data_IF_759285513743
#
_entry.id   IF_759285513743
#
_cell.length_a   1.000
_cell.length_b   1.000
_cell.length_c   1.000
_cell.angle_alpha   90.00
_cell.angle_beta   90.00
_cell.angle_gamma   90.00
#
_symmetry.space_group_name_H-M   'P 1'
#
loop_
_entity.id
_entity.type
_entity.pdbx_description
1 polymer ?
#
# COMPACT_ATOMS: atom_id res chain seq x y z
N UNK A 1 -18.23 -2.26 -0.85
CA UNK A 1 -17.12 -2.15 -1.45
C UNK A 1 -16.98 -3.10 -2.65
N UNK A 2 -16.56 -2.75 -4.04
CA UNK A 2 -16.77 -3.28 -5.18
C UNK A 2 -15.36 -4.02 -4.70
N UNK A 3 -15.68 -5.60 -5.29
CA UNK A 3 -15.05 -6.72 -5.25
C UNK A 3 -14.65 -6.92 -6.83
N UNK A 4 -13.32 -6.88 -6.91
CA UNK A 4 -12.58 -7.19 -7.74
C UNK A 4 -12.18 -8.87 -8.31
N UNK A 5 -12.33 -9.33 -9.60
CA UNK A 5 -11.99 -10.63 -9.91
C UNK A 5 -10.66 -10.41 -9.53
N UNK A 6 -9.71 -11.57 -9.26
CA UNK A 6 -8.11 -11.57 -9.19
C UNK A 6 -7.69 -11.34 -10.56
N UNK A 7 -8.02 -12.06 -11.53
CA UNK A 7 -7.72 -11.41 -12.70
C UNK A 7 -7.36 -9.61 -13.60
N UNK A 8 -8.40 -9.25 -12.94
CA UNK A 8 -8.21 -7.42 -12.78
C UNK A 8 -6.91 -6.92 -12.11
N UNK A 9 -5.97 -7.50 -11.01
CA UNK A 9 -4.62 -7.50 -10.77
C UNK A 9 -3.70 -7.74 -11.76
N UNK A 10 -4.09 -8.43 -13.10
CA UNK A 10 -2.67 -8.61 -14.08
C UNK A 10 -2.62 -7.39 -14.74
N UNK A 11 -1.44 -7.49 -15.51
CA UNK A 11 -1.02 -6.42 -16.53
C UNK A 11 -2.46 -6.12 -18.08
N UNK A 12 -2.61 -5.29 -17.76
CA UNK A 12 -3.71 -5.44 -18.87
C UNK A 12 -4.15 -3.46 -19.60
N UNK A 13 -4.89 -3.07 -20.34
CA UNK A 13 -4.66 -2.07 -21.05
C UNK A 13 -4.72 -0.69 -20.01
N UNK A 14 -4.56 0.13 -20.29
CA UNK A 14 -4.35 1.69 -19.28
C UNK A 14 -5.74 2.37 -19.84
N UNK A 15 -6.40 3.10 -18.89
CA UNK A 15 -7.14 3.27 -20.34
C UNK A 15 -6.80 5.42 -20.07
N UNK A 16 -7.23 6.25 -21.07
CA UNK A 16 -6.95 7.28 -21.38
C UNK A 16 -7.34 8.18 -20.80
N UNK A 17 -8.73 8.06 -20.38
CA UNK A 17 -9.43 8.83 -19.01
C UNK A 17 -8.55 8.60 -17.65
N UNK A 18 -7.87 8.57 -16.90
CA UNK A 18 -7.42 8.94 -16.10
C UNK A 18 -8.18 9.39 -14.71
N UNK A 19 -8.87 10.50 -15.05
CA UNK A 19 -9.66 11.67 -14.31
C UNK A 19 -8.81 12.41 -13.57
N UNK A 20 -9.23 12.80 -12.51
CA UNK A 20 -7.96 14.17 -11.67
C UNK A 20 -7.23 13.22 -11.23
N UNK A 21 -6.09 13.61 -10.93
CA UNK A 21 -4.95 12.89 -10.20
C UNK A 21 -5.23 13.68 -8.66
N UNK A 22 -4.69 12.78 -7.58
CA UNK A 22 -4.88 13.44 -6.41
C UNK A 22 -3.28 13.63 -5.92
N UNK A 23 -3.03 15.50 -5.35
CA UNK A 23 -1.83 15.63 -5.04
C UNK A 23 -1.75 15.25 -3.92
N UNK A 24 -0.47 14.75 -3.58
CA UNK A 24 0.29 14.35 -1.91
C UNK A 24 1.19 14.92 -1.89
N UNK A 25 1.34 15.38 0.02
CA UNK A 25 2.50 15.85 0.14
C UNK A 25 3.74 14.99 0.41
N UNK A 26 4.54 15.58 0.45
CA UNK A 26 6.29 15.02 0.32
C UNK A 26 6.37 14.76 1.97
N UNK A 27 7.05 13.50 2.11
CA UNK A 27 7.22 13.24 3.01
C UNK A 27 8.29 14.45 3.79
N UNK A 28 8.62 14.72 5.49
CA UNK A 28 9.37 15.83 5.83
C UNK A 28 10.34 14.90 6.12
N UNK A 29 11.75 15.58 5.68
CA UNK A 29 13.17 15.21 5.80
C UNK A 29 13.22 13.69 6.36
N UNK A 30 13.14 12.66 5.78
CA UNK A 30 13.49 11.10 5.30
C UNK A 30 14.75 10.73 4.94
N UNK A 31 15.89 11.28 5.38
CA UNK A 31 17.27 11.03 4.69
C UNK A 31 17.90 9.92 6.24
N UNK A 32 17.30 9.79 7.51
CA UNK A 32 17.89 8.91 8.48
C UNK A 32 16.28 7.90 9.03
N UNK A 33 15.47 7.75 8.05
CA UNK A 33 14.33 7.78 8.77
C UNK A 33 14.07 5.89 7.69
N UNK A 34 13.51 4.94 7.99
CA UNK A 34 13.23 3.81 7.45
C UNK A 34 12.31 3.88 6.75
N UNK A 35 10.88 3.96 7.35
CA UNK A 35 9.64 4.74 6.72
C UNK A 35 9.86 6.25 6.82
N UNK A 36 9.56 6.95 5.71
CA UNK A 36 9.72 8.33 5.44
C UNK A 36 8.26 8.92 6.55
N UNK A 37 8.13 10.17 7.20
CA UNK A 37 7.14 10.34 7.55
C UNK A 37 5.97 11.74 7.21
N UNK A 38 5.15 11.54 7.48
CA UNK A 38 4.31 13.06 6.91
C UNK A 38 3.36 13.31 7.81
N UNK A 39 3.16 14.53 8.16
CA UNK A 39 2.45 15.33 9.53
C UNK A 39 1.34 16.38 8.92
N UNK A 40 1.06 16.20 7.61
CA UNK A 40 0.29 17.10 7.03
C UNK A 40 -1.09 16.51 7.44
N UNK A 41 -2.44 17.62 8.05
CA UNK A 41 -3.76 17.13 8.44
C UNK A 41 -4.54 16.98 7.36
N UNK A 42 -4.66 16.40 6.56
CA UNK A 42 -4.95 15.88 5.43
C UNK A 42 -5.74 14.38 4.81
N UNK A 43 -6.83 14.03 4.24
CA UNK A 43 -7.03 12.74 3.64
C UNK A 43 -5.73 12.26 3.04
N UNK A 44 -5.07 13.52 2.13
CA UNK A 44 -3.62 13.64 1.11
C UNK A 44 -2.73 13.30 1.92
N UNK A 45 -2.56 13.28 3.10
CA UNK A 45 -1.15 13.32 4.04
C UNK A 45 -1.56 11.67 4.88
N UNK A 46 -2.63 11.21 4.79
CA UNK A 46 -3.30 10.03 5.16
C UNK A 46 -2.94 9.13 3.93
N UNK A 47 -2.95 9.13 2.56
CA UNK A 47 -2.46 8.87 1.79
C UNK A 47 -0.78 8.54 1.48
N UNK A 48 -0.41 9.82 1.23
CA UNK A 48 1.28 10.09 1.55
C UNK A 48 1.62 8.88 2.74
N UNK A 49 1.43 9.08 3.74
CA UNK A 49 1.93 8.30 4.82
C UNK A 49 1.63 6.66 4.44
N UNK A 50 0.47 6.36 4.00
CA UNK A 50 0.57 4.86 3.73
C UNK A 50 1.36 4.24 2.12
N UNK A 51 1.59 5.22 1.16
CA UNK A 51 2.20 5.15 -0.15
C UNK A 51 3.80 4.56 0.74
N UNK A 52 4.26 5.58 1.40
CA UNK A 52 5.77 5.55 2.03
C UNK A 52 5.49 3.92 2.81
N UNK A 53 4.63 3.68 3.87
CA UNK A 53 4.43 2.39 4.28
C UNK A 53 4.64 1.27 3.34
N UNK A 54 3.66 1.29 2.61
CA UNK A 54 3.68 0.45 1.52
C UNK A 54 4.63 -0.53 0.59
N UNK A 55 5.11 0.92 0.24
CA UNK A 55 6.71 0.68 -0.33
C UNK A 55 7.54 -0.19 0.17
N UNK A 56 8.01 0.43 1.64
CA UNK A 56 8.81 0.15 2.51
C UNK A 56 8.51 -1.45 2.67
N UNK A 57 7.22 -1.67 3.05
CA UNK A 57 7.13 -2.92 3.54
C UNK A 57 6.73 -3.76 2.68
N UNK A 58 7.22 -4.04 0.95
CA UNK A 58 6.58 -4.81 0.20
C UNK A 58 7.90 -4.32 -0.34
N UNK A 59 9.23 -4.20 -0.28
CA UNK A 59 10.40 -4.52 -0.62
C UNK A 59 10.85 -5.39 -0.50
N UNK A 60 11.03 -6.26 -1.79
CA UNK A 60 12.36 -7.95 -1.05
C UNK A 60 10.91 -8.84 -0.79
N UNK A 61 9.52 -8.51 -0.70
CA UNK A 61 8.12 -9.52 -0.62
C UNK A 61 8.68 -10.65 0.71
N UNK A 62 9.23 -10.09 1.44
CA UNK A 62 9.32 -10.50 3.06
C UNK A 62 8.33 -10.05 3.97
N UNK A 63 7.47 -11.16 4.82
CA UNK A 63 6.63 -11.38 5.59
C UNK A 63 7.24 -10.42 6.78
N UNK A 64 8.15 -10.53 7.29
CA UNK A 64 8.88 -10.14 8.44
C UNK A 64 9.14 -8.76 8.39
N UNK A 65 9.72 -8.18 7.55
CA UNK A 65 9.53 -6.76 6.87
C UNK A 65 8.10 -6.11 6.52
N UNK A 66 6.92 -6.35 6.61
CA UNK A 66 5.97 -5.96 6.34
C UNK A 66 5.73 -6.21 7.49
N UNK A 67 5.67 -6.70 8.47
CA UNK A 67 5.11 -6.81 9.69
C UNK A 67 6.16 -6.01 10.87
N UNK A 68 7.38 -5.87 11.05
CA UNK A 68 8.33 -4.77 11.12
C UNK A 68 7.98 -3.42 10.59
N UNK A 69 7.57 -3.00 9.56
CA UNK A 69 7.29 -1.75 8.78
C UNK A 69 5.75 -1.29 9.49
N UNK A 70 5.11 -2.12 9.39
CA UNK A 70 3.51 -2.01 10.19
C UNK A 70 3.76 -1.78 11.40
N UNK A 71 4.25 -2.55 12.61
CA UNK A 71 4.51 -2.37 13.85
C UNK A 71 4.97 -0.99 14.32
N UNK A 72 5.79 -0.42 13.10
CA UNK A 72 6.64 0.91 13.14
C UNK A 72 5.57 2.41 13.04
N UNK A 73 4.52 1.45 12.47
CA UNK A 73 3.16 3.00 12.40
C UNK A 73 2.17 2.96 12.51
N UNK A 74 1.92 1.64 14.06
CA UNK A 74 1.12 1.14 14.32
C UNK A 74 0.96 1.79 15.56
N UNK A 75 -0.44 1.93 15.88
CA UNK A 75 -1.06 2.82 17.11
C UNK A 75 -1.28 1.21 17.95
N UNK A 76 -0.89 1.70 19.51
CA UNK A 76 -1.50 0.81 20.28
C UNK A 76 -2.77 -0.23 19.96
N UNK A 77 -3.21 -1.56 20.03
CA UNK A 77 -4.33 -2.12 19.77
C UNK A 77 -4.45 -2.07 18.33
N UNK A 78 -3.86 -1.63 17.53
CA UNK A 78 -4.07 -1.84 16.21
C UNK A 78 -3.98 -3.33 15.25
N UNK A 79 -4.62 -4.02 14.31
CA UNK A 79 -5.01 -5.22 13.55
C UNK A 79 -3.31 -5.77 14.03
N UNK A 80 -3.06 -7.26 13.89
CA UNK A 80 -2.05 -8.21 13.43
C UNK A 80 -1.49 -7.75 12.25
N UNK A 81 -0.54 -6.86 12.29
CA UNK A 81 0.28 -7.06 10.79
C UNK A 81 0.23 -8.59 10.01
N UNK A 82 0.18 -9.49 10.34
CA UNK A 82 0.27 -11.10 9.88
C UNK A 82 -1.34 -10.90 9.25
N UNK A 83 -2.35 -10.55 9.52
CA UNK A 83 -3.63 -10.77 8.77
C UNK A 83 -3.97 -9.57 7.78
N UNK A 84 -2.43 -8.79 7.39
CA UNK A 84 -2.32 -7.95 6.78
C UNK A 84 -2.42 -8.93 5.22
N UNK A 85 -3.17 -7.86 3.72
CA UNK A 85 -3.18 -7.97 2.91
C UNK A 85 -1.68 -7.94 2.17
N UNK A 86 -0.57 -6.95 2.30
CA UNK A 86 0.90 -7.33 2.16
C UNK A 86 1.18 -8.51 2.64
N UNK A 87 1.52 -8.98 4.01
CA UNK A 87 1.78 -9.97 4.43
C UNK A 87 1.55 -11.06 3.48
N UNK A 88 0.27 -11.37 3.55
CA UNK A 88 -0.15 -12.98 2.78
C UNK A 88 0.07 -12.54 1.73
N UNK A 89 0.03 -11.45 1.13
CA UNK A 89 0.75 -11.46 -0.38
C UNK A 89 2.10 -11.92 -0.60
N UNK A 90 3.04 -11.36 0.01
CA UNK A 90 4.45 -11.53 0.46
C UNK A 90 5.06 -13.03 0.67
N UNK A 91 3.52 -13.52 2.09
CA UNK A 91 3.88 -15.26 1.68
C UNK A 91 3.48 -16.36 1.26
N UNK A 92 2.61 -15.71 0.22
CA UNK A 92 2.25 -16.19 -0.55
C UNK A 92 3.02 -16.85 -2.48
N UNK A 93 3.79 -15.57 -2.47
CA UNK A 93 4.83 -15.07 -3.56
C UNK A 93 5.65 -15.88 -3.35
N UNK A 94 6.62 -16.22 -1.61
CA UNK A 94 7.36 -16.75 -1.66
C UNK A 94 6.96 -18.55 -1.54
N UNK A 95 6.11 -18.79 -0.97
CA UNK A 95 5.56 -20.14 -0.97
C UNK A 95 5.25 -20.63 -2.52
N UNK A 96 4.67 -20.39 -3.41
CA UNK A 96 4.51 -20.49 -4.82
C UNK A 96 6.38 -20.44 -5.38
N UNK A 97 6.89 -19.78 -4.98
CA UNK A 97 8.43 -19.87 -5.50
C UNK A 97 9.18 -20.73 -5.15
N UNK A 98 9.11 -21.63 -4.01
CA UNK A 98 9.89 -22.16 -3.32
C UNK A 98 10.77 -21.33 -2.04
N UNK A 99 10.63 -20.08 -1.59
CA UNK A 99 11.48 -19.24 -1.39
C UNK A 99 11.63 -19.70 0.03
N UNK A 100 12.63 -19.74 1.15
CA UNK A 100 12.50 -19.70 2.43
C UNK A 100 11.53 -18.59 2.99
N UNK A 101 10.51 -18.92 4.38
CA UNK A 101 9.36 -18.14 4.13
C UNK A 101 9.77 -16.81 5.10
N UNK A 102 11.22 -16.32 5.22
CA UNK A 102 11.59 -15.20 5.43
C UNK A 102 13.54 -14.88 5.66
N UNK A 103 13.42 -13.74 5.27
CA UNK A 103 15.02 -13.10 5.24
C UNK A 103 15.37 -13.08 3.98
N UNK A 104 16.84 -12.68 3.69
CA UNK A 104 17.40 -12.51 2.41
C UNK A 104 17.35 -13.60 1.74
N UNK A 105 16.52 -13.49 0.54
CA UNK A 105 17.13 -14.64 -0.99
C UNK A 105 17.62 -14.05 -2.01
N UNK A 106 18.51 -14.40 -2.07
CA UNK A 106 19.81 -14.51 -3.02
C UNK A 106 19.01 -14.12 -4.59
N UNK A 107 18.95 -13.49 -5.30
CA UNK A 107 18.79 -13.68 -6.46
C UNK A 107 17.46 -13.01 -6.86
N UNK A 108 16.72 -12.88 -5.60
CA UNK A 108 15.26 -12.17 -5.23
C UNK A 108 15.72 -10.73 -5.74
N UNK A 109 14.87 -10.03 -6.95
CA UNK A 109 14.44 -8.71 -6.93
C UNK A 109 13.00 -8.44 -6.65
N UNK A 110 12.15 -7.57 -5.56
CA UNK A 110 11.04 -7.04 -5.56
C UNK A 110 11.12 -5.01 -5.41
N UNK A 111 9.87 -5.30 -6.27
CA UNK A 111 9.58 -3.47 -6.02
C UNK A 111 8.38 -3.67 -5.49
N UNK A 112 7.57 -2.71 -5.12
CA UNK A 112 6.33 -2.15 -5.27
C UNK A 112 6.31 -0.61 -5.69
N UNK A 113 5.88 -0.29 -6.57
CA UNK A 113 5.10 1.14 -6.78
C UNK A 113 3.99 1.77 -6.40
N UNK A 114 3.79 2.51 -5.81
CA UNK A 114 2.43 3.08 -5.57
C UNK A 114 2.14 4.26 -6.23
N UNK A 115 1.03 4.24 -7.29
CA UNK A 115 0.92 5.11 -8.22
C UNK A 115 -0.40 5.68 -8.12
N UNK A 116 -1.26 5.18 -7.72
CA UNK A 116 -2.79 5.26 -6.79
C UNK A 116 -3.00 5.31 -5.72
N UNK A 117 -4.26 6.06 -5.71
CA UNK A 117 -4.65 6.12 -4.20
C UNK A 117 -6.25 6.97 -4.23
N UNK A 118 -7.11 5.97 -2.97
CA UNK A 118 -8.21 6.38 -2.81
C UNK A 118 -8.55 6.56 -1.37
N UNK A 119 -9.00 8.02 -1.28
CA UNK A 119 -9.99 8.38 0.46
C UNK A 119 -11.08 7.84 0.06
N UNK A 120 -11.92 6.91 1.11
CA UNK A 120 -13.03 6.40 1.20
C UNK A 120 -13.60 7.28 2.03
N UNK A 121 -12.83 7.65 3.14
CA UNK A 121 -13.70 8.41 3.78
C UNK A 121 -13.60 9.07 4.97
N UNK A 122 -13.95 9.78 6.39
CA UNK A 122 -12.88 10.34 7.25
C UNK A 122 -14.56 9.91 8.04
N UNK A 123 -13.71 8.79 9.13
CA UNK A 123 -14.63 7.95 10.39
C UNK A 123 -14.77 8.90 11.67
N UNK A 124 -15.71 8.40 12.29
CA UNK A 124 -15.72 8.79 13.71
C UNK A 124 -15.58 9.92 14.50
N UNK A 125 -16.52 10.78 13.55
CA UNK A 125 -16.00 12.03 14.13
C UNK A 125 -14.79 13.11 13.86
N UNK A 126 -14.27 12.39 12.84
CA UNK A 126 -12.74 12.97 12.35
C UNK A 126 -11.49 12.55 13.01
N UNK A 127 -11.95 11.57 13.71
CA UNK A 127 -10.31 10.48 14.21
C UNK A 127 -10.30 9.82 13.31
N UNK A 128 -10.09 9.10 12.42
CA UNK A 128 -9.29 8.55 11.32
C UNK A 128 -9.75 8.59 9.97
N UNK A 129 -9.19 8.50 8.78
CA UNK A 129 -8.97 8.46 7.29
C UNK A 129 -8.99 7.27 6.88
N UNK A 130 -10.06 6.87 6.14
CA UNK A 130 -9.68 5.64 5.41
C UNK A 130 -9.45 5.54 4.36
N UNK A 131 -7.95 5.25 3.83
CA UNK A 131 -7.26 5.73 2.64
C UNK A 131 -6.52 4.12 1.88
N UNK A 132 -6.92 3.74 0.58
CA UNK A 132 -6.50 2.88 0.42
C UNK A 132 -5.33 3.27 -0.89
N UNK A 133 -4.21 2.30 -0.96
CA UNK A 133 -3.42 2.43 -2.09
C UNK A 133 -3.34 1.39 -2.89
N UNK A 134 -2.89 1.69 -4.43
CA UNK A 134 -2.98 0.90 -5.51
C UNK A 134 -1.03 0.92 -6.06
N UNK A 135 -0.76 -0.14 -6.15
CA UNK A 135 0.70 0.00 -6.95
C UNK A 135 0.75 -1.27 -7.58
N UNK A 136 2.05 -1.13 -8.45
CA UNK A 136 2.45 -2.52 -9.19
C UNK A 136 3.52 -3.18 -8.47
N UNK A 137 3.33 -4.29 -8.20
CA UNK A 137 4.64 -5.34 -7.86
C UNK A 137 4.76 -6.13 -9.30
N UNK A 138 6.11 -5.80 -8.53
CA UNK A 138 7.30 -6.69 -9.85
C UNK A 138 8.27 -7.72 -9.33
N UNK A 139 7.91 -8.97 -9.02
CA UNK A 139 9.27 -9.66 -8.42
C UNK A 139 9.57 -10.63 -9.68
N UNK A 140 11.71 -10.55 -9.58
CA UNK A 140 12.21 -11.37 -10.66
C UNK A 140 12.93 -12.49 -9.70
N UNK A 141 12.78 -14.03 -9.80
CA UNK A 141 13.99 -14.38 -9.26
C UNK A 141 13.68 -15.82 -10.46
N UNK A 142 15.03 -16.72 -10.26
CA UNK A 142 15.66 -17.48 -11.41
C UNK A 142 15.13 -17.30 -12.36
N UNK A 143 14.87 -16.12 -13.31
CA UNK A 143 14.49 -15.52 -14.34
C UNK A 143 13.34 -15.91 -14.75
N UNK A 144 12.45 -15.79 -13.84
CA UNK A 144 10.74 -15.47 -14.01
C UNK A 144 10.54 -14.43 -13.34
N UNK A 145 9.86 -13.49 -14.07
CA UNK A 145 9.04 -12.31 -13.49
C UNK A 145 7.55 -12.32 -13.08
N UNK A 146 7.00 -12.15 -12.14
CA UNK A 146 5.71 -11.86 -11.98
C UNK A 146 5.47 -10.45 -11.97
N UNK A 147 4.42 -10.02 -12.24
CA UNK A 147 3.73 -8.62 -12.33
C UNK A 147 2.53 -8.59 -11.82
N UNK A 148 1.79 -7.99 -10.83
CA UNK A 148 0.54 -7.64 -10.16
C UNK A 148 0.29 -6.64 -10.23
N UNK A 149 -1.09 -5.80 -9.78
CA UNK A 149 -1.52 -4.70 -8.96
C UNK A 149 -1.85 -5.19 -7.84
N UNK A 150 -1.12 -4.30 -6.72
CA UNK A 150 -1.76 -5.20 -4.98
C UNK A 150 -2.33 -3.48 -5.08
N UNK A 151 -3.52 -3.97 -4.22
CA UNK A 151 -4.21 -2.66 -3.55
C UNK A 151 -4.12 -2.83 -2.16
N UNK A 152 -3.94 -2.24 -0.96
CA UNK A 152 -4.20 -1.96 0.39
C UNK A 152 -4.96 -0.45 0.81
N UNK A 153 -5.38 -1.33 1.93
CA UNK A 153 -6.52 0.08 2.84
C UNK A 153 -5.75 -0.22 4.50
N UNK A 154 -5.64 1.42 4.63
CA UNK A 154 -5.55 1.45 6.41
C UNK A 154 -6.54 2.31 6.89
N UNK A 155 -7.02 2.34 8.01
CA UNK A 155 -7.65 3.84 8.46
C UNK A 155 -6.09 4.17 9.18
N UNK A 156 -6.10 4.96 9.15
CA UNK A 156 -5.09 6.08 9.48
C UNK A 156 -5.57 7.13 10.41
N UNK A 157 -4.56 7.54 11.46
CA UNK A 157 -5.36 8.54 12.36
C UNK A 157 -3.87 9.42 11.98
N UNK A 158 -4.12 10.92 12.70
CA UNK A 158 -2.99 11.95 12.54
C UNK A 158 -2.69 11.29 14.51
N UNK A 159 -1.70 11.60 14.54
CA UNK A 159 -1.09 12.19 16.22
C UNK A 159 -0.09 13.00 16.02
N UNK A 160 0.83 13.09 16.95
CA UNK A 160 1.72 14.58 16.95
C UNK A 160 2.73 14.26 16.27
N UNK A 161 2.87 12.33 16.33
CA UNK A 161 4.04 12.30 15.72
C UNK A 161 4.18 11.52 13.87
N UNK A 162 2.69 12.18 13.72
CA UNK A 162 2.39 11.89 11.88
C UNK A 162 1.51 10.86 11.69
N UNK A 163 0.99 10.48 11.02
CA UNK A 163 -0.30 9.55 10.45
C UNK A 163 0.56 8.21 11.02
N UNK A 164 -0.76 7.58 11.25
CA UNK A 164 -0.42 5.78 12.18
C UNK A 164 -1.77 5.20 11.51
N UNK A 165 -1.10 4.11 11.58
CA UNK A 165 -2.59 2.91 11.50
C UNK A 165 -3.39 2.51 12.93
N UNK A 166 -4.41 3.25 12.56
CA UNK A 166 -5.56 3.37 14.06
C UNK A 166 -5.61 2.02 14.71
N UNK A 167 -5.83 1.74 15.77
CA UNK A 167 -6.61 1.07 16.25
C UNK A 167 -8.09 0.66 16.22
N UNK A 168 -8.90 1.88 16.06
CA UNK A 168 -10.39 2.03 15.29
C UNK A 168 -11.17 0.55 13.72
N UNK A 169 -11.37 0.00 13.79
CA UNK A 169 -12.34 0.28 12.74
C UNK A 169 -11.44 -0.28 11.44
N UNK A 170 -10.91 -1.77 11.34
CA UNK A 170 -10.18 -2.61 10.37
C UNK A 170 -10.86 -1.68 8.57
N UNK A 171 -10.11 -1.28 8.19
CA UNK A 171 -10.22 -0.82 6.60
C UNK A 171 -10.88 -1.98 6.09
N UNK A 172 -11.94 -1.97 5.20
CA UNK A 172 -12.33 -3.09 4.96
C UNK A 172 -11.56 -3.11 3.04
N UNK A 173 -11.56 -4.34 3.12
CA UNK A 173 -10.38 -4.87 1.97
C UNK A 173 -10.38 -3.47 0.68
N UNK A 174 -8.75 -3.88 -0.14
CA UNK A 174 -8.31 -3.04 -1.05
C UNK A 174 -9.04 -3.57 -2.35
N UNK A 175 -9.78 -3.08 -3.16
CA UNK A 175 -9.99 -3.77 -4.21
C UNK A 175 -8.48 -3.71 -4.99
N UNK A 176 -8.07 -4.80 -5.44
CA UNK A 176 -6.78 -5.09 -6.24
C UNK A 176 -6.99 -4.89 -7.74
N UNK A 177 -6.07 -4.14 -8.23
CA UNK A 177 -6.74 -4.09 -9.69
C UNK A 177 -5.05 -3.34 -10.09
N UNK A 178 -4.90 -3.69 -11.79
CA UNK A 178 -3.81 -2.97 -12.34
C UNK A 178 -3.97 -1.42 -12.11
N UNK A 179 -2.85 -0.85 -11.72
CA UNK A 179 -2.99 0.68 -12.06
C UNK A 179 -3.44 1.40 -13.43
N UNK A 180 -3.87 2.40 -13.30
CA UNK A 180 -4.70 2.80 -14.36
C UNK A 180 -5.66 2.39 -15.07
N UNK A 181 -5.67 0.74 -14.67
CA UNK A 181 -6.90 0.00 -15.39
C UNK A 181 -8.34 0.58 -15.56
N UNK A 182 -9.22 0.12 -16.50
CA UNK A 182 -10.91 0.32 -16.51
C UNK A 182 -11.54 -0.31 -14.87
N UNK A 183 -10.92 -1.39 -14.41
CA UNK A 183 -11.35 -1.92 -13.03
C UNK A 183 -11.01 -0.65 -12.23
N UNK A 184 -10.13 -0.27 -11.99
CA UNK A 184 -8.90 0.14 -11.34
C UNK A 184 -9.71 1.69 -11.12
N UNK A 185 -9.76 2.65 -12.13
CA UNK A 185 -10.80 3.58 -11.39
C UNK A 185 -11.95 3.37 -11.19
N UNK A 186 -12.82 1.91 -11.93
CA UNK A 186 -14.11 1.94 -11.21
C UNK A 186 -14.40 1.42 -9.75
N UNK A 187 -12.83 1.14 -9.21
CA UNK A 187 -12.83 1.18 -7.62
C UNK A 187 -13.01 2.38 -7.18
N UNK A 188 -12.64 3.50 -8.11
CA UNK A 188 -12.35 4.95 -7.66
C UNK A 188 -11.47 5.16 -6.84
N UNK A 189 -9.69 4.29 -7.45
CA UNK A 189 -8.63 5.43 -7.41
C UNK A 189 -8.20 6.16 -8.58
N UNK A 190 -7.20 6.97 -8.06
CA UNK A 190 -7.09 8.01 -9.06
C UNK A 190 -5.57 7.97 -9.25
N UNK A 191 -4.61 8.23 -9.74
CA UNK A 191 -3.65 8.95 -10.08
C UNK A 191 -2.86 9.41 -8.95
N UNK A 192 -1.54 9.15 -8.28
CA UNK A 192 -0.76 9.93 -7.56
C UNK A 192 -0.26 10.87 -7.62
N UNK A 193 0.01 12.01 -7.45
CA UNK A 193 0.97 13.33 -7.95
C UNK A 193 1.90 13.62 -6.39
N UNK A 194 2.91 13.63 -6.44
CA UNK A 194 3.58 14.54 -5.43
C UNK A 194 3.39 16.12 -5.71
N UNK A 195 3.05 16.76 -4.43
CA UNK A 195 2.91 18.42 -4.45
C UNK A 195 4.55 18.71 -4.85
N UNK A 196 3.92 20.31 -5.48
CA UNK A 196 5.49 20.72 -5.90
C UNK A 196 6.87 21.20 -4.95
#
# INVERSE_FOLDING_TARGET
MLRLPVQDAAPQPLTESAGDFITIPRPTDSSDQWIPKVRVPTPEGALAQLKALSEVALNGVDPAVVDRAYRELQLPGAPDPGMSVPHSTAADLRLAARMASSGPVPGLTATYEVTHGLVKGIGDQGRFTVVCVLGELVVDYRGATAKGGLGECQSMRLTDEGWRISPTAPAAPAPSAWPGSAPALRAGYRELRDAP
#
